data_IF_942114087183
#
_entry.id   IF_942114087183
#
_cell.length_a   1.000
_cell.length_b   1.000
_cell.length_c   1.000
_cell.angle_alpha   90.00
_cell.angle_beta   90.00
_cell.angle_gamma   90.00
#
_symmetry.space_group_name_H-M   'P 1'
#
loop_
_entity.id
_entity.type
_entity.pdbx_description
1 polymer ?
#
# COMPACT_ATOMS: atom_id res chain seq x y z
N UNK A 1 -33.65 4.05 48.18
CA UNK A 1 -32.06 4.29 48.36
C UNK A 1 -31.68 3.39 47.18
N UNK A 2 -30.51 3.02 45.85
CA UNK A 2 -30.07 4.83 45.42
C UNK A 2 -29.72 4.32 44.07
N UNK A 3 -30.63 4.93 43.07
CA UNK A 3 -29.93 4.37 41.48
C UNK A 3 -28.87 5.20 40.78
N UNK A 4 -27.30 4.55 40.97
CA UNK A 4 -26.56 4.41 40.14
C UNK A 4 -26.48 4.87 38.74
N UNK A 5 -27.03 5.88 38.32
CA UNK A 5 -26.73 6.88 36.95
C UNK A 5 -25.66 6.54 36.56
N UNK A 6 -25.29 5.44 35.49
CA UNK A 6 -23.61 5.60 34.55
C UNK A 6 -24.02 6.73 33.87
N UNK A 7 -23.09 7.40 33.76
CA UNK A 7 -22.92 8.58 32.75
C UNK A 7 -22.60 7.89 31.31
N UNK A 8 -22.90 8.18 30.47
CA UNK A 8 -22.94 7.77 28.85
C UNK A 8 -21.21 7.79 28.71
N UNK A 9 -20.74 6.21 28.94
CA UNK A 9 -19.77 6.21 28.57
C UNK A 9 -19.23 6.14 26.73
N UNK A 10 -19.30 6.78 26.00
CA UNK A 10 -18.41 7.45 25.17
C UNK A 10 -17.11 6.99 24.85
N UNK A 11 -16.65 5.96 25.38
CA UNK A 11 -15.25 5.48 25.23
C UNK A 11 -15.59 4.14 24.30
N UNK A 12 -14.41 4.95 22.77
CA UNK A 12 -14.73 3.36 21.98
C UNK A 12 -13.22 2.47 23.16
N UNK A 13 -14.66 0.96 22.82
CA UNK A 13 -13.89 -0.04 24.18
C UNK A 13 -12.73 -0.86 23.39
N UNK A 14 -12.16 -0.42 21.71
CA UNK A 14 -11.06 -0.69 21.11
C UNK A 14 -10.20 0.22 20.67
N UNK A 15 -9.49 0.39 20.96
CA UNK A 15 -8.23 1.65 20.71
C UNK A 15 -7.53 1.51 19.54
N UNK A 16 -8.01 0.15 18.13
CA UNK A 16 -7.51 0.00 17.50
C UNK A 16 -7.98 0.40 16.35
N UNK A 17 -7.62 1.45 16.08
CA UNK A 17 -8.50 1.55 14.53
C UNK A 17 -7.47 1.54 13.43
N UNK A 18 -8.07 0.55 12.65
CA UNK A 18 -7.81 -0.51 11.51
C UNK A 18 -7.06 1.03 10.40
N UNK A 19 -5.64 1.20 10.19
CA UNK A 19 -4.87 2.33 9.36
C UNK A 19 -5.47 2.23 8.12
N UNK A 20 -6.11 0.76 7.38
CA UNK A 20 -6.84 0.81 6.20
C UNK A 20 -7.89 -0.47 6.63
N UNK A 21 -9.28 -0.03 6.30
CA UNK A 21 -10.60 -0.81 6.58
C UNK A 21 -10.29 -2.01 5.56
N UNK A 22 -9.93 -3.28 5.59
CA UNK A 22 -9.80 -3.93 4.37
C UNK A 22 -9.21 -4.69 3.79
N UNK A 23 -6.98 -4.31 4.78
CA UNK A 23 -6.11 -4.73 4.39
C UNK A 23 -6.11 -5.40 6.03
N UNK A 24 -5.66 -6.50 5.55
CA UNK A 24 -5.55 -7.10 7.11
C UNK A 24 -3.73 -7.56 7.24
N UNK A 25 -3.02 -6.85 7.50
CA UNK A 25 -1.81 -7.60 8.18
C UNK A 25 -1.70 -7.66 9.39
N UNK A 26 -2.36 -8.48 9.98
CA UNK A 26 -1.81 -8.82 11.24
C UNK A 26 -0.50 -9.82 11.28
N UNK A 27 0.33 -9.36 11.92
CA UNK A 27 0.95 -9.58 12.57
C UNK A 27 2.67 -8.56 13.14
N UNK A 28 2.70 -7.73 12.20
CA UNK A 28 3.40 -6.77 13.10
C UNK A 28 2.61 -5.03 13.34
N UNK A 29 2.23 -5.03 14.22
CA UNK A 29 1.86 -3.30 14.86
C UNK A 29 3.31 -2.79 14.67
N UNK A 30 3.42 -1.86 13.93
CA UNK A 30 4.93 -1.26 13.76
C UNK A 30 4.48 0.27 14.62
N UNK A 31 4.67 -0.06 15.73
CA UNK A 31 4.31 1.01 16.84
C UNK A 31 6.17 1.38 17.18
N UNK A 32 6.45 2.07 15.85
CA UNK A 32 7.92 3.06 16.42
C UNK A 32 7.44 4.00 17.47
N UNK A 33 7.20 3.36 18.35
CA UNK A 33 7.36 3.81 20.08
C UNK A 33 6.37 5.43 20.11
N UNK A 34 5.35 6.11 19.85
CA UNK A 34 4.74 7.33 20.21
C UNK A 34 5.53 7.74 18.78
N UNK A 35 4.65 7.49 17.68
CA UNK A 35 4.97 8.92 17.04
C UNK A 35 5.23 10.23 17.07
N UNK A 36 6.17 11.38 17.23
CA UNK A 36 6.12 12.34 18.01
C UNK A 36 5.21 13.46 17.82
N UNK A 37 4.68 13.21 16.84
CA UNK A 37 3.88 14.48 16.43
C UNK A 37 2.88 13.49 15.07
N UNK A 38 1.69 13.08 15.68
CA UNK A 38 0.69 12.86 14.93
C UNK A 38 0.13 13.63 13.79
N UNK A 39 0.04 15.21 13.95
CA UNK A 39 -0.46 15.50 13.19
C UNK A 39 0.40 16.05 11.83
N UNK A 40 1.94 15.41 12.14
CA UNK A 40 2.68 15.19 10.94
C UNK A 40 2.44 14.35 10.43
N UNK A 41 1.78 12.88 10.76
CA UNK A 41 1.91 11.83 10.20
C UNK A 41 0.45 12.22 9.27
N UNK A 42 -0.32 12.62 10.08
CA UNK A 42 -2.05 13.00 8.69
C UNK A 42 -1.64 13.39 7.93
N UNK A 43 -1.00 14.70 8.02
CA UNK A 43 -0.49 15.81 7.00
C UNK A 43 0.41 15.36 5.81
N UNK A 44 0.91 14.18 6.41
CA UNK A 44 2.29 13.78 5.12
C UNK A 44 1.42 12.46 4.73
N UNK A 45 0.17 12.15 4.86
CA UNK A 45 -0.84 11.30 4.30
C UNK A 45 -1.87 12.02 3.49
N UNK A 46 -2.50 12.86 3.66
CA UNK A 46 -2.77 14.28 3.03
C UNK A 46 -2.23 14.43 1.52
N UNK A 47 -0.72 14.71 2.29
CA UNK A 47 -0.06 15.76 1.40
C UNK A 47 0.35 14.47 0.22
N UNK A 48 0.97 13.98 0.60
CA UNK A 48 1.81 12.59 -0.33
C UNK A 48 1.09 11.34 -0.75
N UNK A 49 -0.03 10.89 -0.16
CA UNK A 49 -0.33 9.77 -0.21
C UNK A 49 -0.83 8.41 0.35
N UNK A 50 -1.35 7.78 0.50
CA UNK A 50 -1.38 6.22 1.47
C UNK A 50 -0.04 6.08 1.20
N UNK A 51 0.76 5.30 1.89
CA UNK A 51 2.04 4.75 2.40
C UNK A 51 1.71 3.23 1.02
N UNK A 52 0.55 2.91 0.55
CA UNK A 52 0.33 2.13 -0.03
C UNK A 52 0.55 2.53 -1.47
N UNK A 53 0.46 3.73 -2.20
CA UNK A 53 0.82 4.37 -3.37
C UNK A 53 2.60 4.55 -3.12
N UNK A 54 2.72 4.99 -1.95
CA UNK A 54 4.55 5.36 -1.81
C UNK A 54 5.14 4.11 -2.45
N UNK A 55 4.51 2.73 -1.84
CA UNK A 55 5.36 1.59 -2.14
C UNK A 55 4.57 1.20 -3.23
N UNK A 56 3.70 1.53 -3.96
CA UNK A 56 3.35 1.13 -5.44
C UNK A 56 4.72 2.23 -6.15
N UNK A 57 4.98 3.50 -6.35
CA UNK A 57 5.93 4.07 -6.94
C UNK A 57 7.12 3.95 -6.93
N UNK A 58 8.14 2.85 -5.44
CA UNK A 58 8.90 2.21 -5.26
C UNK A 58 9.14 1.03 -5.84
N UNK A 59 8.19 0.41 -5.84
CA UNK A 59 7.56 -1.05 -6.67
C UNK A 59 8.23 -0.75 -8.60
N UNK A 60 7.36 0.23 -9.08
CA UNK A 60 7.54 0.81 -10.18
C UNK A 60 8.87 1.61 -10.72
N UNK A 61 9.73 2.30 -9.56
CA UNK A 61 11.00 2.56 -9.89
C UNK A 61 11.80 1.35 -9.71
N UNK A 62 11.61 0.35 -8.89
CA UNK A 62 12.41 -1.04 -8.72
C UNK A 62 12.71 -1.94 -10.35
N UNK A 63 11.37 -1.85 -10.67
CA UNK A 63 10.90 -2.16 -11.97
C UNK A 63 11.57 -1.77 -13.47
N UNK A 64 11.88 -0.15 -13.45
CA UNK A 64 12.17 0.47 -14.33
C UNK A 64 13.63 0.22 -14.69
N UNK A 65 14.07 0.48 -13.05
CA UNK A 65 15.56 -0.34 -12.82
C UNK A 65 16.09 -1.57 -13.50
N UNK A 66 15.18 -2.84 -13.24
CA UNK A 66 15.36 -4.55 -13.81
C UNK A 66 14.85 -3.97 -15.09
N UNK A 67 14.36 -3.72 -15.62
CA UNK A 67 13.90 -3.30 -17.24
C UNK A 67 15.05 -2.78 -18.05
N UNK A 68 15.41 -1.75 -17.35
CA UNK A 68 16.78 -0.81 -18.12
C UNK A 68 18.19 -1.37 -17.76
N UNK A 69 18.16 -2.74 -17.14
CA UNK A 69 19.14 -3.36 -16.61
C UNK A 69 19.15 -4.49 -17.62
N UNK A 70 18.06 -4.57 -18.02
CA UNK A 70 17.76 -5.89 -19.11
C UNK A 70 17.63 -7.11 -18.29
N UNK A 71 17.25 -6.89 -17.17
CA UNK A 71 16.84 -8.34 -16.24
C UNK A 71 15.99 -8.83 -16.05
N UNK A 72 14.72 -8.39 -17.17
CA UNK A 72 13.53 -8.68 -17.39
C UNK A 72 13.72 -9.81 -17.95
N UNK A 73 14.92 -9.94 -18.91
CA UNK A 73 14.60 -11.23 -19.81
C UNK A 73 15.64 -12.43 -19.50
N UNK A 74 14.76 -13.30 -19.51
CA UNK A 74 14.83 -14.78 -18.36
C UNK A 74 16.59 -14.83 -18.81
N UNK A 75 16.96 -15.03 -20.27
CA UNK A 75 18.06 -15.55 -20.66
C UNK A 75 19.09 -14.66 -19.89
N UNK A 76 19.33 -13.45 -19.86
CA UNK A 76 20.24 -12.82 -19.58
C UNK A 76 20.37 -12.38 -17.75
N UNK A 77 19.35 -12.57 -17.45
CA UNK A 77 19.03 -12.99 -15.70
C UNK A 77 19.74 -14.43 -14.96
N UNK A 78 19.33 -15.48 -16.33
CA UNK A 78 20.37 -16.41 -15.91
C UNK A 78 22.01 -16.27 -16.61
N UNK A 79 22.21 -16.09 -17.40
CA UNK A 79 23.22 -15.50 -17.58
C UNK A 79 24.01 -14.67 -16.65
N UNK A 80 23.74 -13.30 -16.43
CA UNK A 80 24.45 -13.00 -15.26
C UNK A 80 25.13 -13.29 -14.46
N UNK A 81 26.60 -13.27 -14.42
CA UNK A 81 27.37 -13.81 -13.58
C UNK A 81 27.53 -13.18 -12.09
N UNK A 82 27.11 -11.71 -12.31
CA UNK A 82 27.37 -10.67 -11.03
C UNK A 82 26.25 -10.86 -10.21
N UNK A 83 25.04 -11.64 -10.34
CA UNK A 83 24.14 -11.97 -9.71
C UNK A 83 24.05 -13.59 -8.76
N UNK A 84 23.83 -13.77 -7.79
CA UNK A 84 23.67 -14.98 -7.00
C UNK A 84 22.39 -15.87 -7.47
N UNK A 85 21.81 -16.75 -7.25
CA UNK A 85 20.94 -17.52 -7.95
C UNK A 85 19.53 -17.20 -6.79
N UNK A 86 20.32 -16.69 -5.53
CA UNK A 86 18.98 -15.66 -4.64
C UNK A 86 18.67 -14.64 -5.01
N UNK A 87 19.56 -13.52 -5.89
CA UNK A 87 18.94 -12.76 -6.38
C UNK A 87 17.90 -12.98 -7.79
N UNK A 88 18.56 -13.56 -8.05
CA UNK A 88 17.48 -14.13 -9.72
C UNK A 88 16.31 -14.63 -9.47
N UNK A 89 16.20 -14.95 -8.35
CA UNK A 89 15.16 -15.50 -8.01
C UNK A 89 14.06 -14.59 -7.10
N UNK A 90 14.52 -13.82 -6.32
CA UNK A 90 13.97 -12.13 -6.32
C UNK A 90 13.52 -11.17 -6.88
N UNK A 91 14.69 -10.82 -8.05
CA UNK A 91 14.26 -10.26 -9.21
C UNK A 91 12.67 -11.00 -9.95
N UNK A 92 13.10 -12.41 -10.34
CA UNK A 92 12.16 -13.35 -11.21
C UNK A 92 10.60 -12.87 -9.69
N UNK A 93 10.67 -13.34 -9.07
CA UNK A 93 9.35 -13.53 -7.98
C UNK A 93 8.80 -11.95 -8.19
N UNK A 94 9.72 -11.31 -8.09
CA UNK A 94 9.07 -9.56 -7.89
C UNK A 94 8.36 -9.05 -8.94
N UNK A 95 8.71 -9.39 -9.82
CA UNK A 95 7.91 -9.70 -11.61
C UNK A 95 7.29 -9.85 -11.66
N UNK A 96 7.13 -11.05 -11.19
CA UNK A 96 5.71 -11.87 -10.83
C UNK A 96 4.56 -11.38 -10.02
N UNK A 97 5.23 -10.88 -8.82
CA UNK A 97 3.85 -10.22 -8.16
C UNK A 97 3.66 -9.28 -8.53
N UNK A 98 4.69 -7.95 -9.61
CA UNK A 98 3.97 -6.84 -10.27
C UNK A 98 2.86 -7.02 -10.94
N UNK A 99 3.20 -7.55 -12.21
CA UNK A 99 2.37 -8.83 -12.67
C UNK A 99 0.60 -9.15 -12.24
N UNK A 100 0.71 -9.75 -11.07
CA UNK A 100 -0.35 -10.42 -10.06
C UNK A 100 -0.72 -9.15 -9.66
N UNK A 101 0.01 -8.19 -8.75
CA UNK A 101 -1.13 -6.62 -8.95
C UNK A 101 -1.72 -6.20 -9.74
N UNK A 102 -1.19 -5.97 -10.86
CA UNK A 102 -1.77 -5.34 -12.05
C UNK A 102 -2.75 -6.06 -12.31
N UNK A 103 -2.75 -7.40 -12.57
CA UNK A 103 -4.38 -7.89 -12.84
C UNK A 103 -5.53 -7.92 -11.76
N UNK A 104 -4.85 -7.86 -10.78
CA UNK A 104 -5.63 -7.39 -9.47
C UNK A 104 -6.59 -6.10 -9.46
N UNK A 105 -5.31 -5.30 -9.45
CA UNK A 105 -5.71 -4.00 -9.91
C UNK A 105 -6.74 -3.55 -11.16
N UNK A 106 -6.56 -4.13 -12.52
CA UNK A 106 -7.25 -3.98 -13.38
C UNK A 106 -8.35 -4.16 -13.14
N UNK A 107 -8.90 -5.89 -12.11
CA UNK A 107 -10.03 -6.28 -12.39
C UNK A 107 -11.14 -5.56 -11.22
N UNK A 108 -10.14 -4.63 -10.53
CA UNK A 108 -10.80 -3.66 -9.17
C UNK A 108 -11.32 -2.44 -10.12
N UNK A 109 -10.34 -2.12 -11.22
CA UNK A 109 -10.29 -0.62 -11.81
C UNK A 109 -11.08 -0.57 -12.70
N UNK A 110 -12.06 -1.17 -13.42
CA UNK A 110 -12.90 -0.99 -14.04
C UNK A 110 -14.26 -0.44 -13.62
N UNK A 111 -14.37 -0.62 -11.90
CA UNK A 111 -15.82 -0.30 -11.42
C UNK A 111 -16.00 1.02 -10.89
N UNK A 112 -15.10 1.97 -11.31
CA UNK A 112 -15.11 3.46 -10.91
C UNK A 112 -15.50 4.01 -12.37
N UNK A 113 -17.39 4.67 -13.16
CA UNK A 113 -17.32 5.15 -14.23
C UNK A 113 -17.06 6.65 -13.47
N UNK A 114 -16.24 7.06 -14.58
CA UNK A 114 -15.94 8.58 -14.47
C UNK A 114 -17.26 9.34 -14.47
N UNK A 115 -17.77 9.68 -13.64
CA UNK A 115 -18.94 10.95 -13.45
C UNK A 115 -18.48 12.12 -14.01
N UNK A 116 -18.78 12.05 -15.50
CA UNK A 116 -18.93 13.11 -16.35
C UNK A 116 -19.80 13.90 -15.83
N UNK A 117 -19.68 15.19 -15.06
CA UNK A 117 -20.74 15.71 -14.21
C UNK A 117 -21.07 16.62 -14.93
N UNK A 118 -21.97 16.94 -16.08
CA UNK A 118 -21.93 18.19 -16.86
C UNK A 118 -22.43 19.45 -16.24
N UNK A 119 -22.45 20.41 -16.11
CA UNK A 119 -22.94 21.49 -15.55
C UNK A 119 -23.81 21.75 -16.37
N UNK A 120 -25.18 22.03 -15.74
CA UNK A 120 -26.33 22.79 -16.94
C UNK A 120 -26.38 24.03 -16.52
N UNK A 121 -26.09 25.05 -17.34
CA UNK A 121 -26.07 26.26 -17.25
C UNK A 121 -27.63 26.49 -16.84
N UNK A 122 -28.30 28.06 -16.27
CA UNK A 122 -29.35 28.36 -15.87
C UNK A 122 -29.06 29.06 -14.99
#
# INVERSE_FOLDING_TARGET
>A
MGNYSRPLEFAPHDLTQPILPGWQFNLFRIDLGVSRDPDTEDAILEAVGSYGRQIGHIADALEALVIGLGLHESRRLAEDSRLTGEQKQAITTFLQDLTAIRVVKEAHGQAAPATAGSSPAG
#
